data_IF_321652310970
#
_entry.id   IF_321652310970
#
_cell.length_a   1.000
_cell.length_b   1.000
_cell.length_c   1.000
_cell.angle_alpha   90.00
_cell.angle_beta   90.00
_cell.angle_gamma   90.00
#
_symmetry.space_group_name_H-M   'P 1'
#
loop_
_entity.id
_entity.type
_entity.pdbx_description
1 polymer ?
#
# COMPACT_ATOMS: atom_id res chain seq x y z
N UNK A 1 12.29 2.35 18.07
CA UNK A 1 11.67 3.59 18.67
C UNK A 1 10.41 4.34 17.99
N UNK A 2 11.11 4.80 17.14
CA UNK A 2 9.98 5.75 16.49
C UNK A 2 9.07 5.15 15.48
N UNK A 3 9.20 3.98 15.33
CA UNK A 3 7.90 3.24 14.43
C UNK A 3 6.80 2.72 15.68
N UNK A 4 7.11 2.56 16.82
CA UNK A 4 6.51 2.30 17.77
C UNK A 4 5.72 3.71 18.64
N UNK A 5 6.29 4.85 18.40
CA UNK A 5 5.73 5.97 18.81
C UNK A 5 4.60 6.51 17.73
N UNK A 6 4.87 5.89 16.53
CA UNK A 6 4.38 6.57 15.48
C UNK A 6 3.22 5.89 15.21
N UNK A 7 3.27 4.41 15.20
CA UNK A 7 1.86 3.49 15.25
C UNK A 7 0.90 3.97 17.02
N UNK A 8 1.44 4.52 17.55
CA UNK A 8 0.28 4.56 18.32
C UNK A 8 -0.05 6.09 18.99
N UNK A 9 0.69 7.40 17.76
CA UNK A 9 -0.07 8.26 17.70
C UNK A 9 -0.70 8.37 16.75
N UNK A 10 -0.56 7.87 15.47
CA UNK A 10 -1.26 8.12 14.23
C UNK A 10 -2.82 8.58 13.87
N UNK A 11 -3.20 7.54 15.44
CA UNK A 11 -5.09 8.21 15.27
C UNK A 11 -5.02 9.88 15.72
N UNK A 12 -4.04 10.63 15.96
CA UNK A 12 -4.37 11.79 16.16
C UNK A 12 -3.41 12.88 15.48
N UNK A 13 -3.25 12.29 14.35
CA UNK A 13 -1.97 12.85 13.25
C UNK A 13 -3.47 12.93 11.81
N UNK A 14 -3.73 14.48 12.29
CA UNK A 14 -4.34 15.12 11.42
C UNK A 14 -4.00 14.91 10.01
N UNK A 15 -2.78 14.53 8.95
CA UNK A 15 -2.24 14.07 8.43
C UNK A 15 -2.68 13.23 7.62
N UNK A 16 -3.35 12.16 8.51
CA UNK A 16 -3.53 10.55 8.06
C UNK A 16 -4.98 10.65 8.44
N UNK A 17 -6.01 11.71 7.92
CA UNK A 17 -7.30 11.40 7.72
C UNK A 17 -7.86 10.61 6.83
N UNK A 18 -7.09 10.54 5.86
CA UNK A 18 -7.93 9.40 4.66
C UNK A 18 -7.48 7.81 5.29
N UNK A 19 -6.57 7.88 5.81
CA UNK A 19 -6.01 6.29 6.33
C UNK A 19 -7.28 6.30 7.51
N UNK A 20 -7.06 7.37 8.29
CA UNK A 20 -8.54 6.74 9.12
C UNK A 20 -9.99 6.82 8.85
N UNK A 21 -10.31 7.66 7.69
CA UNK A 21 -11.40 7.28 7.20
C UNK A 21 -11.33 5.43 6.18
N UNK A 22 -10.77 5.09 5.72
CA UNK A 22 -10.43 3.56 5.12
C UNK A 22 -10.34 2.75 7.10
N UNK A 23 -10.12 3.00 8.12
CA UNK A 23 -10.35 2.08 9.47
C UNK A 23 -11.63 2.27 9.62
N UNK A 24 -12.36 3.18 9.36
CA UNK A 24 -14.18 3.69 9.46
C UNK A 24 -15.10 2.72 8.28
N UNK A 25 -14.27 2.48 7.57
CA UNK A 25 -15.10 1.34 6.45
C UNK A 25 -14.83 -0.61 6.67
N UNK A 26 -14.03 -0.73 7.76
CA UNK A 26 -13.55 -1.92 7.83
C UNK A 26 -14.25 -2.44 9.59
N UNK A 27 -14.44 -3.62 9.45
CA UNK A 27 -15.13 -3.84 10.43
C UNK A 27 -13.83 -4.81 11.26
N UNK A 28 -14.50 -5.85 12.12
CA UNK A 28 -13.35 -6.61 12.82
C UNK A 28 -12.89 -7.96 12.01
N UNK A 29 -13.50 -8.44 11.53
CA UNK A 29 -13.67 -9.82 10.96
C UNK A 29 -13.05 -9.27 8.83
N UNK A 30 -12.50 -8.37 8.76
CA UNK A 30 -11.98 -8.44 7.49
C UNK A 30 -10.80 -8.54 7.18
N UNK A 31 -10.43 -9.12 5.61
CA UNK A 31 -9.17 -9.13 5.55
C UNK A 31 -8.66 -7.88 4.74
N UNK A 32 -7.66 -7.97 4.57
CA UNK A 32 -6.86 -6.59 4.42
C UNK A 32 -5.59 -6.85 3.57
N UNK A 33 -5.25 -6.35 2.35
CA UNK A 33 -3.90 -6.01 2.02
C UNK A 33 -3.15 -4.76 2.62
N UNK A 34 -1.42 -5.16 2.94
CA UNK A 34 -0.72 -3.77 3.19
C UNK A 34 0.13 -3.81 2.34
N UNK A 35 0.59 -3.18 1.01
CA UNK A 35 1.32 -3.30 -0.04
C UNK A 35 2.06 -1.80 0.50
N UNK A 36 3.32 -2.29 0.20
CA UNK A 36 4.21 -1.33 0.47
C UNK A 36 4.41 -1.11 2.05
N UNK A 37 4.20 -2.22 3.29
CA UNK A 37 3.77 -1.96 4.22
C UNK A 37 4.98 -0.95 5.00
N UNK A 38 6.13 -0.88 4.35
CA UNK A 38 6.93 -0.33 4.98
C UNK A 38 8.06 -0.40 6.38
N UNK A 39 8.29 -0.09 7.83
CA UNK A 39 7.97 -0.23 8.95
C UNK A 39 7.21 -0.84 9.74
N UNK A 40 6.06 -0.60 9.33
CA UNK A 40 4.60 -1.19 9.71
C UNK A 40 3.98 -0.46 10.78
N UNK A 41 3.94 1.25 10.27
CA UNK A 41 2.60 1.79 11.08
C UNK A 41 1.60 1.69 11.11
N UNK A 42 0.91 1.30 9.21
CA UNK A 42 -0.03 1.52 9.05
C UNK A 42 -0.74 -0.06 9.22
N UNK A 43 0.36 -1.03 9.17
CA UNK A 43 -0.21 -2.12 9.37
C UNK A 43 -0.45 -2.64 10.92
N UNK A 44 -0.04 -1.91 12.05
CA UNK A 44 -0.24 -2.37 13.31
C UNK A 44 -1.71 -1.84 13.55
N UNK A 45 -2.25 -0.46 12.57
CA UNK A 45 -3.54 0.08 12.83
C UNK A 45 -4.48 -0.94 12.42
N UNK A 46 -3.99 -1.12 11.36
CA UNK A 46 -4.95 -2.30 10.31
C UNK A 46 -4.94 -3.32 11.07
N UNK A 47 -4.30 -4.23 11.88
CA UNK A 47 -4.38 -4.94 12.59
C UNK A 47 -4.63 -5.27 13.60
N UNK A 48 -5.01 -4.16 14.30
CA UNK A 48 -6.05 -3.88 15.79
C UNK A 48 -7.29 -3.58 15.25
N UNK A 49 -7.56 -2.59 13.99
CA UNK A 49 -9.07 -2.60 13.50
C UNK A 49 -9.13 -4.08 12.70
N UNK A 50 -8.59 -4.83 12.48
CA UNK A 50 -9.56 -6.41 11.87
C UNK A 50 -9.02 -7.71 12.96
N UNK A 51 -9.15 -7.82 14.08
CA UNK A 51 -8.64 -7.99 15.27
C UNK A 51 -8.99 -9.71 15.11
N UNK A 52 -9.94 -9.62 14.17
CA UNK A 52 -10.79 -10.67 14.04
C UNK A 52 -10.78 -11.65 12.83
N UNK A 53 -9.92 -10.63 11.50
CA UNK A 53 -9.58 -11.19 10.27
C UNK A 53 -7.74 -11.05 9.88
N UNK A 54 -7.30 -10.55 9.06
CA UNK A 54 -6.08 -11.02 8.63
C UNK A 54 -5.56 -9.68 7.75
N UNK A 55 -4.29 -9.07 8.51
CA UNK A 55 -3.37 -8.17 7.30
C UNK A 55 -2.97 -9.09 7.10
N UNK A 56 -2.87 -9.16 5.50
CA UNK A 56 -1.88 -9.30 4.66
C UNK A 56 -0.47 -8.47 4.04
N UNK A 57 0.60 -8.17 4.91
CA UNK A 57 1.42 -7.20 4.75
C UNK A 57 2.51 -7.61 3.43
N UNK A 58 2.70 -6.55 2.71
CA UNK A 58 4.00 -6.76 1.52
C UNK A 58 5.05 -5.71 2.02
N UNK A 59 5.98 -6.22 2.12
CA UNK A 59 7.84 -5.17 2.36
C UNK A 59 8.53 -6.09 1.15
N UNK A 60 9.37 -5.67 0.53
CA UNK A 60 10.61 -6.36 0.00
C UNK A 60 11.98 -5.73 0.72
N UNK A 61 12.01 -4.56 0.99
CA UNK A 61 13.28 -4.00 1.70
C UNK A 61 13.68 -4.49 3.03
N UNK A 62 14.80 -4.96 3.25
CA UNK A 62 15.21 -5.98 4.16
C UNK A 62 15.82 -5.42 5.65
N UNK A 63 15.68 -3.94 5.38
CA UNK A 63 16.04 -2.96 6.42
C UNK A 63 14.49 -2.83 7.23
N UNK A 64 13.35 -2.18 6.46
CA UNK A 64 11.72 -2.12 7.01
C UNK A 64 11.31 -3.98 7.47
N UNK A 65 11.64 -4.68 6.46
CA UNK A 65 11.20 -6.25 6.96
C UNK A 65 11.64 -5.80 8.36
N UNK A 66 12.87 -6.06 8.51
CA UNK A 66 13.38 -6.11 10.00
C UNK A 66 12.87 -5.30 11.11
N UNK A 67 12.47 -3.85 10.82
CA UNK A 67 11.83 -3.39 11.70
C UNK A 67 10.30 -3.60 11.80
N UNK A 68 9.88 -4.31 11.23
CA UNK A 68 8.24 -4.72 10.75
C UNK A 68 8.03 -5.73 11.77
N UNK A 69 8.96 -6.43 11.69
CA UNK A 69 9.14 -7.58 12.09
C UNK A 69 8.92 -7.36 13.97
N UNK A 70 9.74 -6.64 14.04
CA UNK A 70 10.28 -6.27 15.33
C UNK A 70 8.61 -5.25 15.80
N UNK A 71 8.06 -4.13 15.23
CA UNK A 71 6.89 -3.94 15.25
C UNK A 71 5.90 -4.74 15.43
N UNK A 72 5.57 -6.33 14.44
CA UNK A 72 4.52 -7.22 14.90
C UNK A 72 4.73 -7.64 15.73
N UNK A 73 6.60 -7.90 16.60
CA UNK A 73 6.28 -8.71 17.95
C UNK A 73 5.98 -7.74 19.15
N UNK A 74 6.51 -7.05 18.96
CA UNK A 74 5.97 -5.88 20.04
C UNK A 74 4.93 -5.41 20.67
N UNK A 75 3.86 -5.29 19.64
CA UNK A 75 2.83 -4.99 19.65
C UNK A 75 1.71 -6.45 19.68
N UNK A 76 2.39 -7.66 19.92
CA UNK A 76 1.75 -8.82 19.74
C UNK A 76 0.52 -9.03 18.83
N UNK A 77 1.40 -8.16 17.15
CA UNK A 77 0.27 -8.53 16.41
C UNK A 77 -0.11 -10.45 15.64
N UNK A 78 -1.05 -10.83 15.96
CA UNK A 78 -1.22 -12.31 15.82
C UNK A 78 -1.74 -12.78 14.15
N UNK A 79 -1.87 -11.68 13.93
CA UNK A 79 -3.45 -11.82 12.42
C UNK A 79 -2.61 -10.89 11.90
N UNK A 80 -1.16 -10.86 11.80
CA UNK A 80 -0.53 -10.20 10.18
C UNK A 80 0.71 -11.16 9.64
N UNK A 81 -0.21 -11.48 8.64
CA UNK A 81 0.93 -12.73 7.85
C UNK A 81 1.75 -11.43 6.70
N UNK A 82 3.09 -11.37 6.98
CA UNK A 82 4.15 -11.07 6.08
C UNK A 82 4.81 -11.60 4.93
N UNK A 83 4.73 -11.13 4.13
CA UNK A 83 5.65 -11.93 2.74
C UNK A 83 6.49 -10.43 2.41
N UNK A 84 7.80 -11.05 2.13
CA UNK A 84 9.01 -10.08 1.99
C UNK A 84 9.50 -10.30 0.80
N UNK A 85 8.16 -9.80 0.01
CA UNK A 85 8.48 -9.79 -1.58
C UNK A 85 8.08 -8.33 -1.89
N UNK A 86 8.25 -8.00 -3.52
CA UNK A 86 7.59 -7.06 -3.34
C UNK A 86 6.10 -7.57 -4.55
N UNK A 87 5.66 -6.81 -4.81
CA UNK A 87 4.36 -7.25 -6.13
C UNK A 87 4.25 -6.21 -7.34
N UNK A 88 3.85 -6.66 -8.20
CA UNK A 88 4.09 -6.20 -10.10
C UNK A 88 3.14 -7.00 -10.76
N UNK A 89 3.39 -6.38 -12.06
CA UNK A 89 2.69 -7.60 -13.20
C UNK A 89 3.48 -8.23 -13.67
N UNK A 90 4.72 -8.92 -12.81
CA UNK A 90 5.36 -10.49 -13.70
C UNK A 90 6.11 -10.68 -12.38
N UNK A 91 6.25 -12.34 -12.38
CA UNK A 91 7.12 -12.67 -11.38
C UNK A 91 8.87 -12.87 -12.00
N UNK A 92 9.52 -12.07 -11.23
CA UNK A 92 11.10 -11.90 -11.72
C UNK A 92 11.80 -11.00 -10.54
N UNK A 93 12.88 -11.47 -10.69
CA UNK A 93 13.44 -10.81 -9.85
C UNK A 93 13.93 -8.85 -10.14
N UNK A 94 13.67 -8.43 -9.57
CA UNK A 94 13.96 -6.80 -9.63
C UNK A 94 15.05 -5.68 -9.05
N UNK A 95 15.45 -5.26 -9.38
CA UNK A 95 16.71 -4.10 -8.75
C UNK A 95 15.21 -3.10 -7.87
N UNK A 96 15.52 -2.57 -6.88
CA UNK A 96 15.22 -1.67 -5.99
C UNK A 96 16.07 -0.96 -5.07
N UNK A 97 16.03 0.61 -5.64
CA UNK A 97 16.77 1.11 -4.84
C UNK A 97 16.45 1.64 -3.63
N UNK A 98 17.15 1.91 -2.52
CA UNK A 98 17.18 3.05 -0.77
C UNK A 98 17.73 4.09 -1.32
N UNK A 99 17.18 5.33 -1.52
CA UNK A 99 18.00 6.59 -1.78
C UNK A 99 18.97 7.00 -0.57
N UNK A 100 20.00 7.86 -0.73
CA UNK A 100 20.77 8.15 0.17
C UNK A 100 21.12 9.79 -0.18
N UNK A 101 20.58 10.42 0.44
CA UNK A 101 20.61 11.30 0.53
C UNK A 101 21.83 12.42 1.85
N UNK A 102 22.70 13.40 1.70
CA UNK A 102 23.47 13.79 2.39
C UNK A 102 24.14 12.41 3.68
N UNK A 103 24.37 11.62 2.91
CA UNK A 103 24.51 10.85 3.74
C UNK A 103 23.61 9.84 4.43
N UNK A 104 22.41 10.36 4.48
CA UNK A 104 20.96 9.80 5.52
C UNK A 104 20.13 8.73 4.59
N UNK A 105 19.87 7.90 4.71
CA UNK A 105 19.47 6.66 4.32
C UNK A 105 17.65 7.08 4.21
N UNK A 106 17.21 7.37 2.88
CA UNK A 106 15.43 7.40 2.79
C UNK A 106 14.88 5.97 2.71
N UNK A 107 15.07 5.54 4.04
CA UNK A 107 14.19 3.94 4.13
C UNK A 107 12.65 4.23 3.25
N UNK A 108 11.56 5.35 3.29
CA UNK A 108 10.49 5.45 3.41
C UNK A 108 10.21 5.96 1.57
N UNK A 109 11.18 6.30 0.81
CA UNK A 109 11.47 6.29 -0.42
C UNK A 109 11.79 5.46 -1.33
N UNK A 110 12.14 4.05 -0.53
CA UNK A 110 12.26 3.08 -1.60
C UNK A 110 11.75 2.55 -2.79
N UNK A 111 12.33 2.17 -4.07
CA UNK A 111 11.23 2.52 -5.30
C UNK A 111 11.95 1.26 -5.99
N UNK A 112 11.10 0.55 -7.13
CA UNK A 112 11.89 -0.17 -7.87
C UNK A 112 12.52 0.46 -9.22
N UNK A 113 13.82 0.07 -9.45
CA UNK A 113 14.73 1.19 -10.88
C UNK A 113 14.08 0.57 -11.79
N UNK A 114 13.57 1.79 -12.78
CA UNK A 114 12.60 1.94 -13.80
C UNK A 114 12.99 3.15 -14.22
N UNK A 115 12.80 2.99 -15.78
CA UNK A 115 13.38 4.48 -16.66
C UNK A 115 12.36 5.63 -16.26
N UNK A 116 11.01 5.29 -15.83
CA UNK A 116 10.45 6.64 -15.55
C UNK A 116 10.71 7.13 -14.12
N UNK A 117 11.45 6.68 -13.65
CA UNK A 117 12.01 7.55 -11.64
C UNK A 117 13.02 8.30 -12.07
N UNK A 118 13.19 9.39 -12.45
CA UNK A 118 14.37 10.46 -12.41
C UNK A 118 14.81 10.61 -10.86
N UNK A 119 14.21 10.89 -10.50
CA UNK A 119 14.78 11.44 -8.99
C UNK A 119 14.80 10.68 -7.88
N UNK A 120 16.25 10.91 -6.91
CA UNK A 120 16.56 9.71 -6.00
C UNK A 120 17.19 8.24 -6.18
N UNK A 121 17.71 8.41 -7.56
CA UNK A 121 18.22 6.94 -8.06
C UNK A 121 19.60 6.73 -7.91
N UNK A 122 20.24 7.79 -6.69
CA UNK A 122 21.55 7.86 -6.35
C UNK A 122 21.04 6.64 -4.74
N UNK A 123 21.74 5.60 -4.64
CA UNK A 123 21.62 4.96 -3.24
C UNK A 123 22.22 3.37 -3.15
N UNK A 124 21.42 2.74 -2.20
CA UNK A 124 22.17 1.23 -1.76
C UNK A 124 21.03 -0.13 -2.83
N UNK A 125 21.50 -0.17 -3.79
CA UNK A 125 20.55 -0.92 -4.13
C UNK A 125 20.48 -2.63 -3.83
N UNK A 126 18.97 -2.90 -3.70
CA UNK A 126 18.77 -4.44 -3.74
C UNK A 126 18.01 -4.88 -4.26
N UNK A 127 18.36 -6.56 -4.63
CA UNK A 127 17.89 -7.49 -5.95
C UNK A 127 16.36 -8.15 -4.38
N UNK A 128 15.19 -7.68 -5.41
CA UNK A 128 14.28 -8.48 -4.12
C UNK A 128 13.47 -9.11 -5.57
N UNK A 129 12.16 -10.09 -4.78
CA UNK A 129 11.28 -10.82 -5.74
C UNK A 129 10.52 -10.08 -6.15
N UNK A 130 9.92 -10.53 -7.04
CA UNK A 130 8.52 -9.52 -7.41
C UNK A 130 7.80 -10.72 -7.79
N UNK A 131 6.43 -10.48 -7.65
CA UNK A 131 5.55 -11.31 -7.85
C UNK A 131 4.24 -11.07 -8.33
N UNK A 132 3.05 -12.07 -9.32
CA UNK A 132 1.65 -10.82 -9.06
C UNK A 132 1.43 -11.18 -8.31
N UNK A 133 0.51 -10.49 -7.78
CA UNK A 133 -0.85 -10.64 -6.62
C UNK A 133 -1.93 -11.85 -6.64
N UNK A 134 -1.82 -11.71 -8.03
CA UNK A 134 -2.90 -13.11 -8.60
C UNK A 134 -2.19 -14.76 -8.97
N UNK A 135 -1.03 -14.61 -9.16
CA UNK A 135 -0.59 -16.37 -8.69
C UNK A 135 -0.08 -16.74 -7.15
N UNK A 136 -0.66 -15.67 -6.12
CA UNK A 136 -0.50 -16.12 -5.04
C UNK A 136 -1.76 -17.14 -4.25
N UNK A 137 -1.31 -18.50 -4.87
CA UNK A 137 -2.35 -19.12 -4.45
C UNK A 137 -3.29 -19.29 -3.20
N UNK A 138 -2.34 -18.82 -1.82
CA UNK A 138 -2.95 -18.63 -0.67
C UNK A 138 -4.13 -17.82 -0.73
N UNK A 139 -3.93 -16.66 -1.41
CA UNK A 139 -5.08 -15.61 -1.32
C UNK A 139 -6.26 -15.74 -2.40
N UNK A 140 -6.03 -16.83 -3.10
CA UNK A 140 -7.19 -16.70 -3.85
C UNK A 140 -8.50 -17.40 -3.63
N UNK A 141 -8.95 -17.74 -2.15
CA UNK A 141 -9.97 -18.05 -1.90
C UNK A 141 -9.98 -17.25 -0.46
N UNK A 142 -9.44 -16.26 -0.41
CA UNK A 142 -9.48 -15.29 1.16
C UNK A 142 -10.36 -14.08 0.27
N UNK A 143 -11.67 -13.93 0.59
CA UNK A 143 -12.29 -12.35 0.66
C UNK A 143 -11.73 -11.50 0.94
N UNK A 144 -11.14 -10.38 0.44
CA UNK A 144 -10.35 -8.93 0.23
C UNK A 144 -11.34 -8.11 0.43
N UNK A 145 -11.46 -7.61 1.53
CA UNK A 145 -12.39 -6.23 1.75
C UNK A 145 -11.28 -4.93 1.73
N UNK A 146 -10.24 -4.73 1.90
CA UNK A 146 -9.47 -3.68 1.30
C UNK A 146 -8.23 -3.67 1.13
N UNK A 147 -7.57 -3.06 -0.01
CA UNK A 147 -6.17 -3.05 -0.15
C UNK A 147 -5.72 -1.51 -0.13
N UNK A 148 -4.79 -1.18 1.10
CA UNK A 148 -3.87 -0.32 1.47
C UNK A 148 -2.94 -0.43 0.30
N UNK A 149 -2.44 0.54 -0.21
CA UNK A 149 -1.14 0.59 -1.53
C UNK A 149 -0.26 1.62 -1.57
N UNK A 150 0.99 1.60 -1.32
CA UNK A 150 2.08 2.95 -1.36
C UNK A 150 3.06 2.44 -1.25
N UNK A 151 3.51 2.62 -2.81
CA UNK A 151 4.82 1.44 -3.17
C UNK A 151 5.88 2.60 -4.63
N UNK A 152 5.93 4.04 -4.05
CA UNK A 152 6.38 4.75 -4.51
C UNK A 152 6.43 4.88 -6.38
N UNK A 153 5.25 4.92 -6.85
CA UNK A 153 5.04 5.17 -8.18
C UNK A 153 4.91 3.84 -9.16
N UNK A 154 4.64 2.52 -8.10
CA UNK A 154 4.77 1.38 -8.47
C UNK A 154 3.28 0.87 -8.96
N UNK A 155 2.47 1.75 -8.22
CA UNK A 155 0.70 1.38 -8.23
C UNK A 155 0.42 0.29 -9.33
N UNK A 156 0.24 1.33 -10.39
CA UNK A 156 -0.16 0.46 -11.85
C UNK A 156 0.18 -0.54 -12.23
N UNK A 157 1.48 -0.84 -11.92
CA UNK A 157 2.37 -2.43 -12.31
C UNK A 157 1.61 -3.49 -11.28
N UNK A 158 1.49 -2.81 -9.57
CA UNK A 158 0.99 -3.64 -8.82
C UNK A 158 -0.74 -4.10 -8.83
N UNK A 159 -1.52 -2.97 -9.35
CA UNK A 159 -3.21 -3.38 -9.99
C UNK A 159 -2.97 -4.87 -11.22
N UNK A 160 -2.09 -3.91 -12.64
CA UNK A 160 -1.90 -5.04 -13.72
C UNK A 160 -1.77 -6.17 -13.06
N UNK A 161 -0.93 -6.88 -11.70
CA UNK A 161 -0.93 -7.86 -11.54
C UNK A 161 -1.94 -8.64 -10.26
N UNK A 162 -2.93 -7.92 -10.28
CA UNK A 162 -3.75 -8.03 -9.36
C UNK A 162 -4.86 -8.39 -9.74
N UNK A 163 -5.39 -7.99 -11.01
CA UNK A 163 -6.27 -7.66 -11.70
C UNK A 163 -7.49 -8.37 -11.42
N UNK A 164 -7.36 -10.27 -11.46
CA UNK A 164 -8.20 -10.73 -11.14
C UNK A 164 -9.10 -10.67 -9.65
N UNK A 165 -8.08 -10.79 -8.92
CA UNK A 165 -7.94 -10.33 -7.03
C UNK A 165 -9.30 -9.42 -6.59
N UNK A 166 -8.91 -8.03 -7.73
CA UNK A 166 -9.90 -6.94 -7.61
C UNK A 166 -10.80 -6.96 -8.19
N UNK A 167 -10.89 -7.61 -9.29
CA UNK A 167 -12.41 -7.63 -9.75
C UNK A 167 -13.06 -9.06 -8.72
N UNK A 168 -12.45 -10.14 -8.48
CA UNK A 168 -13.37 -10.66 -7.97
C UNK A 168 -14.01 -10.41 -6.41
N UNK A 169 -12.86 -9.68 -6.06
CA UNK A 169 -13.38 -8.99 -4.56
C UNK A 169 -13.74 -7.69 -4.50
N UNK A 170 -14.03 -6.83 -5.16
CA UNK A 170 -14.43 -5.45 -5.37
C UNK A 170 -14.01 -4.93 -3.84
N UNK A 171 -12.90 -4.96 -3.95
CA UNK A 171 -12.23 -4.36 -2.35
C UNK A 171 -12.53 -2.76 -2.12
N UNK A 172 -12.48 -2.08 -1.43
CA UNK A 172 -12.06 -0.75 -1.45
C UNK A 172 -10.57 -0.24 -1.20
N UNK A 173 -10.11 0.31 -2.32
CA UNK A 173 -9.13 0.36 -2.45
C UNK A 173 -8.62 1.97 -2.10
N UNK A 174 -7.46 1.89 -0.74
CA UNK A 174 -6.78 3.57 -0.67
C UNK A 174 -5.29 3.50 -1.33
N UNK A 175 -5.41 4.73 -1.69
CA UNK A 175 -3.72 4.67 -2.87
C UNK A 175 -2.97 5.94 -2.64
N UNK A 176 -2.13 6.16 -2.53
CA UNK A 176 -1.10 7.29 -2.66
C UNK A 176 -0.90 7.48 -3.83
N UNK A 177 -1.18 8.50 -4.92
CA UNK A 177 -0.57 8.48 -6.02
C UNK A 177 -0.28 9.90 -6.45
N UNK A 178 1.61 9.83 -6.85
CA UNK A 178 1.90 11.24 -7.46
C UNK A 178 1.15 11.85 -9.02
N UNK A 179 1.18 12.86 -8.73
CA UNK A 179 0.32 13.71 -10.20
C UNK A 179 1.25 13.49 -11.14
N UNK A 180 1.47 12.40 -11.76
CA UNK A 180 2.26 11.63 -12.96
C UNK A 180 1.46 10.76 -13.61
N UNK A 181 2.15 9.89 -14.67
CA UNK A 181 1.31 9.51 -15.84
C UNK A 181 1.18 8.10 -15.15
N UNK A 182 1.78 7.08 -13.54
CA UNK A 182 0.98 6.49 -12.78
C UNK A 182 -0.14 6.43 -12.42
N UNK A 183 -0.49 7.72 -11.83
CA UNK A 183 -1.94 8.46 -11.41
C UNK A 183 -3.02 8.02 -12.87
N UNK A 184 -2.41 8.52 -14.09
CA UNK A 184 -3.56 8.54 -15.06
C UNK A 184 -3.50 7.09 -15.39
N UNK A 185 -2.55 6.46 -15.54
CA UNK A 185 -2.88 4.77 -15.84
C UNK A 185 -3.48 3.69 -14.40
N UNK A 186 -3.44 4.10 -13.31
CA UNK A 186 -3.97 3.98 -12.15
C UNK A 186 -5.87 4.26 -12.68
N UNK A 187 -6.14 5.26 -12.64
CA UNK A 187 -7.33 6.03 -13.27
C UNK A 187 -8.06 5.31 -14.16
N UNK A 188 -7.65 5.13 -15.10
CA UNK A 188 -7.71 4.48 -16.49
C UNK A 188 -8.00 2.58 -16.27
N UNK A 189 -7.16 2.11 -15.38
CA UNK A 189 -7.37 1.10 -15.39
C UNK A 189 -8.86 0.40 -14.31
N UNK A 190 -9.01 1.27 -13.05
CA UNK A 190 -9.98 1.37 -12.45
C UNK A 190 -11.51 1.85 -12.83
N UNK A 191 -11.20 2.77 -13.86
CA UNK A 191 -12.04 3.03 -14.59
C UNK A 191 -12.97 1.69 -15.75
N UNK A 192 -12.06 1.21 -16.40
CA UNK A 192 -12.25 -0.43 -17.05
C UNK A 192 -12.95 -1.14 -16.63
N UNK A 193 -12.37 -1.41 -14.73
CA UNK A 193 -13.40 -2.87 -14.40
C UNK A 193 -14.74 -2.10 -13.63
N UNK A 194 -15.01 -0.92 -13.62
CA UNK A 194 -16.49 -0.35 -13.59
C UNK A 194 -15.94 0.35 -11.40
N UNK A 195 -15.01 0.87 -11.28
CA UNK A 195 -15.04 1.50 -10.25
C UNK A 195 -14.72 3.13 -10.71
N UNK A 196 -14.87 4.02 -9.30
CA UNK A 196 -14.72 5.13 -9.13
C UNK A 196 -13.91 5.46 -8.58
N UNK A 197 -12.74 6.47 -8.95
CA UNK A 197 -12.09 7.48 -8.28
C UNK A 197 -12.75 8.53 -7.08
N UNK A 198 -12.57 8.12 -6.37
CA UNK A 198 -13.04 9.16 -4.70
C UNK A 198 -11.93 9.85 -4.35
N UNK A 199 -12.37 11.00 -3.55
CA UNK A 199 -11.64 11.63 -2.56
C UNK A 199 -12.32 11.97 -1.47
N UNK A 200 -11.26 12.31 -0.07
CA UNK A 200 -12.24 12.47 1.40
C UNK A 200 -12.42 13.87 1.39
N UNK A 201 -13.13 14.19 1.30
CA UNK A 201 -13.81 15.78 1.57
C UNK A 201 -14.42 16.21 2.39
N UNK A 202 -13.62 16.48 3.63
CA UNK A 202 -14.17 16.69 5.43
C UNK A 202 -14.27 15.26 5.63
N UNK A 203 -15.63 14.47 6.24
CA UNK A 203 -15.87 13.47 6.55
C UNK A 203 -16.63 12.12 5.76
N UNK A 204 -16.94 12.87 4.45
CA UNK A 204 -17.65 11.92 3.41
C UNK A 204 -16.41 11.63 2.35
N UNK A 205 -16.82 10.75 1.08
CA UNK A 205 -16.00 10.69 0.06
C UNK A 205 -16.98 11.26 -1.36
N UNK A 206 -16.22 12.10 -1.83
CA UNK A 206 -16.35 12.58 -3.35
C UNK A 206 -16.43 12.07 -4.30
N UNK A 207 -16.89 11.72 -5.26
CA UNK A 207 -16.20 11.48 -6.57
C UNK A 207 -15.21 12.76 -7.04
N UNK A 208 -14.02 11.95 -7.33
CA UNK A 208 -12.60 12.96 -7.75
C UNK A 208 -12.65 13.71 -9.23
N UNK A 209 -12.31 15.08 -8.95
CA UNK A 209 -12.83 16.23 -9.98
C UNK A 209 -11.02 17.29 -10.17
N UNK A 210 -10.39 16.92 -10.80
CA UNK A 210 -8.83 17.58 -10.81
C UNK A 210 -9.52 18.84 -10.95
N UNK A 211 -10.64 19.46 -11.19
CA UNK A 211 -10.93 21.04 -11.10
C UNK A 211 -11.62 21.66 -9.89
N UNK A 212 -11.67 21.16 -8.96
CA UNK A 212 -11.73 20.91 -7.39
C UNK A 212 -11.11 20.88 -6.89
N UNK A 213 -10.17 19.49 -6.68
CA UNK A 213 -9.91 18.34 -5.81
C UNK A 213 -8.20 18.39 -6.20
N UNK A 214 -7.49 19.04 -5.49
CA UNK A 214 -6.02 18.48 -5.32
C UNK A 214 -6.11 17.46 -4.32
N UNK A 215 -5.59 16.55 -4.46
CA UNK A 215 -5.45 14.69 -3.52
C UNK A 215 -3.98 14.42 -4.66
N UNK A 216 -3.35 13.42 -3.10
CA UNK A 216 -2.34 12.57 -3.70
C UNK A 216 -3.16 11.10 -3.10
N UNK A 217 -4.26 11.12 -2.17
CA UNK A 217 -4.84 10.38 -1.94
C UNK A 217 -5.84 9.70 -2.13
N UNK A 218 -6.31 8.66 -3.11
CA UNK A 218 -7.31 8.43 -3.29
C UNK A 218 -7.93 6.85 -3.08
N UNK A 219 -9.48 7.13 -3.37
CA UNK A 219 -10.30 5.66 -2.68
C UNK A 219 -10.57 5.02 -4.14
N UNK A 220 -10.53 4.22 -4.52
CA UNK A 220 -11.06 3.55 -5.74
C UNK A 220 -12.33 2.43 -5.50
N UNK A 221 -12.95 3.09 -5.47
CA UNK A 221 -14.41 2.08 -5.00
C UNK A 221 -15.55 1.60 -6.22
N UNK A 222 -16.04 0.52 -5.84
CA UNK A 222 -16.98 -0.35 -7.13
C UNK A 222 -18.15 0.44 -7.23
N UNK A 223 -18.55 0.70 -8.30
CA UNK A 223 -19.03 2.34 -8.56
C UNK A 223 -20.69 0.93 -8.74
#
# INVERSE_FOLDING_TARGET
MFAIYKSLTIKSDSKEGDFHYLLKLLTEKDNVLDIGANIGIMTTNLAKKVNHGKVFSFEPMPDNISTLKKIISFFKLKNVVLYEIALGNENKEIEMIMPVVDAVKMQGLSHVVDESMTDFNEGITFKVKQVKLDDLEELKNIPIKAIKIDVENFEYQVFCGARNLIIKNKPVIYCELWDNENRYNCFNFFSEIGFAVKVLVGDHLEVFDSKKHSAQNFFFMPA
#
